data_IF_014167083593
#
_entry.id   IF_014167083593
#
_cell.length_a   1.000
_cell.length_b   1.000
_cell.length_c   1.000
_cell.angle_alpha   90.00
_cell.angle_beta   90.00
_cell.angle_gamma   90.00
#
_symmetry.space_group_name_H-M   'P 1'
#
loop_
_entity.id
_entity.type
_entity.pdbx_description
1 polymer ?
#
# COMPACT_ATOMS: atom_id res chain seq x y z
N UNK A 1 -30.90 -3.06 38.49
CA UNK A 1 -30.33 -2.14 37.90
C UNK A 1 -28.97 -2.66 37.63
N UNK A 2 -28.52 -3.29 37.19
CA UNK A 2 -27.49 -4.11 36.39
C UNK A 2 -26.86 -3.56 34.72
N UNK A 3 -27.75 -3.00 34.05
CA UNK A 3 -27.95 -2.77 32.47
C UNK A 3 -26.74 -1.74 32.09
N UNK A 4 -26.80 -0.47 32.68
CA UNK A 4 -26.09 0.65 32.62
C UNK A 4 -24.41 0.90 32.66
N UNK A 5 -23.92 0.07 33.53
CA UNK A 5 -22.69 -0.22 33.67
C UNK A 5 -21.55 -0.73 32.26
N UNK A 6 -22.47 -1.50 31.23
CA UNK A 6 -21.41 -1.67 30.17
C UNK A 6 -21.26 -1.04 29.10
N UNK A 7 -22.05 0.33 29.12
CA UNK A 7 -22.09 1.68 28.13
C UNK A 7 -20.95 1.73 27.95
N UNK A 8 -20.25 2.18 29.17
CA UNK A 8 -19.41 3.23 29.26
C UNK A 8 -17.83 2.73 29.25
N UNK A 9 -18.00 1.49 28.73
CA UNK A 9 -16.50 0.45 28.87
C UNK A 9 -15.59 0.62 27.20
N UNK A 10 -16.08 1.28 26.26
CA UNK A 10 -15.67 1.60 25.07
C UNK A 10 -14.53 2.41 25.49
N UNK A 11 -13.19 2.17 26.36
CA UNK A 11 -11.63 3.28 26.11
C UNK A 11 -12.14 3.99 24.91
N UNK A 12 -12.37 5.32 25.00
CA UNK A 12 -12.19 6.29 23.99
C UNK A 12 -11.10 6.50 23.32
N UNK A 13 -11.14 6.08 21.89
CA UNK A 13 -9.50 5.98 21.11
C UNK A 13 -9.11 7.54 21.14
N UNK A 14 -8.18 7.97 22.25
CA UNK A 14 -7.48 9.11 22.19
C UNK A 14 -6.50 9.74 21.29
N UNK A 15 -7.28 10.11 19.98
CA UNK A 15 -6.38 10.52 18.92
C UNK A 15 -5.74 12.08 19.25
N UNK A 16 -4.50 12.30 19.45
CA UNK A 16 -3.82 13.31 19.52
C UNK A 16 -2.83 13.83 17.95
N UNK A 17 -3.81 14.65 17.73
CA UNK A 17 -3.70 15.59 16.32
C UNK A 17 -2.14 15.80 16.12
N UNK A 18 -1.90 16.09 17.31
CA UNK A 18 -0.31 17.14 17.62
C UNK A 18 0.67 15.99 17.26
N UNK A 19 0.20 15.16 18.08
CA UNK A 19 1.21 13.78 18.34
C UNK A 19 1.23 12.75 17.29
N UNK A 20 0.01 12.74 16.54
CA UNK A 20 -0.06 11.96 15.10
C UNK A 20 0.83 12.66 14.17
N UNK A 21 0.73 13.50 14.09
CA UNK A 21 1.95 15.08 13.18
C UNK A 21 3.74 14.55 13.43
N UNK A 22 3.68 14.91 14.74
CA UNK A 22 5.18 14.61 14.83
C UNK A 22 5.58 12.95 14.53
N UNK A 23 5.09 12.01 14.71
CA UNK A 23 4.92 10.98 14.27
C UNK A 23 5.39 10.48 12.70
N UNK A 24 4.14 11.15 12.31
CA UNK A 24 4.26 11.25 10.85
C UNK A 24 5.53 12.24 10.42
N UNK A 25 5.90 13.01 10.98
CA UNK A 25 7.17 13.65 10.75
C UNK A 25 8.59 13.02 10.66
N UNK A 26 8.76 12.08 11.94
CA UNK A 26 9.52 11.44 12.54
C UNK A 26 9.77 10.43 11.80
N UNK A 27 8.49 9.92 11.13
CA UNK A 27 8.53 8.57 9.53
C UNK A 27 9.15 9.32 8.38
N UNK A 28 8.73 10.07 8.09
CA UNK A 28 9.26 10.88 7.16
C UNK A 28 10.29 11.46 6.96
N UNK A 29 11.03 11.71 8.21
CA UNK A 29 11.97 12.10 8.34
C UNK A 29 13.45 11.20 8.56
N UNK A 30 13.27 10.37 9.34
CA UNK A 30 13.91 9.58 10.16
C UNK A 30 14.80 8.14 8.97
N UNK A 31 13.80 7.81 8.19
CA UNK A 31 13.74 6.48 7.12
C UNK A 31 13.71 7.19 5.80
N UNK A 32 14.21 5.79 5.29
CA UNK A 32 14.43 5.72 3.53
C UNK A 32 15.36 5.67 2.79
N UNK A 33 15.37 6.00 1.78
CA UNK A 33 16.73 5.48 1.21
C UNK A 33 17.86 6.17 1.46
N UNK A 34 17.61 7.33 2.40
CA UNK A 34 18.91 8.22 2.64
C UNK A 34 19.72 7.40 3.97
N UNK A 35 19.23 6.81 4.47
CA UNK A 35 19.55 5.86 5.75
C UNK A 35 20.48 4.76 5.32
N UNK A 36 21.70 4.52 6.12
CA UNK A 36 22.53 3.64 5.95
C UNK A 36 21.96 2.04 6.35
N UNK A 37 21.07 1.86 6.52
CA UNK A 37 20.47 0.27 7.33
C UNK A 37 19.61 -0.18 6.37
N UNK A 38 19.98 -1.52 6.39
CA UNK A 38 18.76 -2.55 5.15
C UNK A 38 17.15 -2.01 5.91
N UNK A 39 16.54 -2.17 4.58
CA UNK A 39 15.05 -1.80 3.98
C UNK A 39 14.34 -2.63 5.74
N UNK A 40 14.67 -3.87 5.57
CA UNK A 40 13.81 -4.63 6.41
C UNK A 40 13.92 -4.22 8.23
N UNK A 41 15.26 -3.37 8.48
CA UNK A 41 15.43 -3.19 9.86
C UNK A 41 14.79 -1.82 10.20
N UNK A 42 14.88 -1.43 8.85
CA UNK A 42 14.15 0.29 8.95
C UNK A 42 12.88 -0.01 9.24
N UNK A 43 12.22 -0.97 7.89
CA UNK A 43 10.10 -1.07 8.58
C UNK A 43 10.20 -1.83 9.88
N UNK A 44 11.04 -2.57 10.44
CA UNK A 44 10.91 -2.51 11.60
C UNK A 44 10.87 -1.86 12.93
N UNK A 45 11.98 -0.77 12.82
CA UNK A 45 11.61 0.38 13.02
C UNK A 45 10.63 0.82 13.48
N UNK A 46 10.16 1.13 12.55
CA UNK A 46 8.80 2.43 11.83
C UNK A 46 7.98 1.48 12.18
N UNK A 47 7.48 0.30 12.51
CA UNK A 47 6.40 -0.63 13.20
C UNK A 47 6.39 -0.44 14.56
N UNK A 48 7.87 -0.45 15.28
CA UNK A 48 7.95 -0.61 17.25
C UNK A 48 7.81 1.11 16.63
N UNK A 49 7.48 2.60 16.10
CA UNK A 49 7.65 3.81 16.66
C UNK A 49 6.05 4.16 16.33
N UNK A 50 5.44 3.64 15.21
CA UNK A 50 3.94 3.27 14.84
C UNK A 50 3.36 2.36 16.01
N UNK A 51 3.50 2.02 17.50
CA UNK A 51 2.83 1.32 18.53
C UNK A 51 1.92 2.80 18.99
N UNK A 52 0.41 1.88 19.09
CA UNK A 52 -0.74 2.33 19.44
C UNK A 52 -1.38 3.02 18.59
N UNK A 53 -2.50 3.29 19.21
CA UNK A 53 -3.85 4.11 18.50
C UNK A 53 -3.25 5.40 17.00
N UNK A 54 -2.41 5.96 17.78
CA UNK A 54 -1.76 7.43 16.59
C UNK A 54 -1.20 7.12 15.93
N UNK A 55 -0.33 6.05 16.41
CA UNK A 55 0.53 5.48 15.16
C UNK A 55 -0.32 4.21 13.86
N UNK A 56 -1.14 4.23 14.62
CA UNK A 56 -1.70 3.26 13.62
C UNK A 56 -2.61 4.13 12.50
N UNK A 57 -3.16 5.42 13.20
CA UNK A 57 -3.85 6.87 12.77
C UNK A 57 -2.75 6.78 11.33
N UNK A 58 -1.44 6.89 11.41
CA UNK A 58 -0.08 7.63 11.04
C UNK A 58 -0.30 6.50 9.77
N UNK A 59 0.49 5.33 10.00
CA UNK A 59 0.09 3.62 9.34
C UNK A 59 -0.57 4.32 7.97
N UNK A 60 -2.41 4.76 8.51
CA UNK A 60 -3.17 4.55 7.72
C UNK A 60 -2.80 6.11 6.45
N UNK A 61 -3.01 7.25 7.27
CA UNK A 61 -2.40 8.28 6.48
C UNK A 61 -1.38 8.11 5.59
N UNK A 62 -0.51 7.08 6.06
CA UNK A 62 0.72 6.85 5.00
C UNK A 62 0.32 6.36 4.07
N UNK A 63 -0.41 5.38 3.68
CA UNK A 63 -0.73 4.45 2.62
C UNK A 63 -1.96 5.14 1.76
N UNK A 64 -2.56 6.29 2.79
CA UNK A 64 -3.46 7.48 1.94
C UNK A 64 -2.88 8.63 0.79
N UNK A 65 -2.03 8.81 1.86
CA UNK A 65 -1.02 10.07 0.62
C UNK A 65 -0.16 9.41 0.17
N UNK A 66 0.59 8.33 0.23
CA UNK A 66 0.38 7.31 -0.98
C UNK A 66 -0.08 7.41 -2.59
N UNK A 67 -1.61 6.60 -2.39
CA UNK A 67 -2.58 6.94 -2.94
C UNK A 67 -2.59 7.90 -3.36
N UNK A 68 -3.17 8.98 -3.02
CA UNK A 68 -3.73 10.18 -3.63
C UNK A 68 -2.37 10.87 -4.34
N UNK A 69 -1.15 11.18 -4.09
CA UNK A 69 -0.28 11.57 -4.70
C UNK A 69 0.27 10.68 -5.91
N UNK A 70 -0.01 9.50 -5.73
CA UNK A 70 0.16 8.49 -6.98
C UNK A 70 -1.07 8.88 -7.94
N UNK A 71 -2.45 9.42 -7.79
CA UNK A 71 -3.41 9.06 -8.55
C UNK A 71 -3.13 10.71 -9.17
N UNK A 72 -2.81 11.65 -8.32
CA UNK A 72 -2.66 13.11 -8.57
C UNK A 72 -1.36 13.07 -9.86
N UNK A 73 -0.12 12.38 -9.74
CA UNK A 73 0.98 11.91 -10.82
C UNK A 73 0.51 11.06 -12.07
N UNK A 74 -0.32 10.21 -12.25
CA UNK A 74 -0.64 9.93 -13.26
C UNK A 74 -1.83 10.89 -14.16
N UNK A 75 -2.84 11.45 -13.18
CA UNK A 75 -3.37 12.45 -13.99
C UNK A 75 -2.49 13.79 -14.63
N UNK A 76 -1.33 14.66 -13.51
CA UNK A 76 -0.24 15.06 -14.37
C UNK A 76 0.29 14.43 -16.18
N UNK A 77 0.11 12.89 -15.66
CA UNK A 77 1.46 12.35 -16.97
C UNK A 77 0.26 12.42 -18.34
N UNK A 78 -1.14 11.99 -17.46
CA UNK A 78 -1.58 11.63 -18.50
C UNK A 78 -2.03 12.94 -19.50
N UNK A 79 -1.89 14.39 -18.77
CA UNK A 79 -2.50 15.55 -19.29
C UNK A 79 -1.06 15.92 -20.06
N UNK A 80 -0.06 15.97 -19.55
CA UNK A 80 1.15 16.00 -20.03
C UNK A 80 1.48 14.79 -21.54
N UNK A 81 0.79 14.26 -21.40
CA UNK A 81 1.14 13.13 -22.82
C UNK A 81 -0.22 13.77 -23.74
N UNK A 82 -1.25 14.03 -23.31
CA UNK A 82 -2.50 14.62 -24.28
C UNK A 82 -1.85 16.21 -24.69
N UNK A 83 -0.98 16.82 -24.16
CA UNK A 83 -0.66 18.36 -24.45
C UNK A 83 0.14 17.86 -25.96
N UNK A 84 1.33 16.46 -25.67
CA UNK A 84 2.52 16.12 -26.79
C UNK A 84 1.84 15.84 -27.96
N UNK A 85 0.78 15.04 -27.61
CA UNK A 85 0.36 14.03 -28.84
C UNK A 85 -0.95 14.01 -29.23
N UNK A 86 -2.19 14.71 -28.34
CA UNK A 86 -3.32 14.63 -28.78
C UNK A 86 -3.95 13.61 -28.16
N UNK A 87 -3.51 12.74 -27.76
CA UNK A 87 -4.30 11.04 -27.22
C UNK A 87 -4.75 11.79 -25.95
N UNK A 88 -5.96 11.37 -25.63
CA UNK A 88 -6.39 11.27 -24.45
C UNK A 88 -6.67 10.21 -23.46
N UNK A 89 -5.99 10.44 -22.46
CA UNK A 89 -6.30 8.87 -21.93
C UNK A 89 -6.85 9.17 -20.30
N UNK A 90 -7.98 8.03 -19.42
CA UNK A 90 -8.93 8.38 -18.99
C UNK A 90 -7.91 7.42 -17.68
N UNK A 91 -7.58 8.20 -16.33
CA UNK A 91 -7.28 7.83 -15.32
C UNK A 91 -7.80 7.16 -14.65
N UNK A 92 -8.43 6.12 -14.55
CA UNK A 92 -9.28 5.39 -13.29
C UNK A 92 -8.72 4.83 -11.95
N UNK A 93 -8.74 5.94 -10.74
CA UNK A 93 -8.36 5.52 -9.60
C UNK A 93 -8.60 4.54 -9.18
N UNK A 94 -9.93 3.54 -9.69
CA UNK A 94 -10.14 2.21 -9.45
C UNK A 94 -9.18 1.09 -10.02
N UNK A 95 -9.02 1.45 -11.10
CA UNK A 95 -8.18 0.54 -11.73
C UNK A 95 -7.17 1.11 -12.40
N UNK A 96 -5.87 1.18 -12.42
CA UNK A 96 -4.93 1.67 -13.23
C UNK A 96 -4.52 1.34 -14.42
N UNK A 97 -5.04 -0.58 -14.96
CA UNK A 97 -4.47 -1.33 -15.41
C UNK A 97 -4.89 -0.78 -17.19
N UNK A 98 -5.91 -0.42 -17.18
CA UNK A 98 -6.19 -0.18 -18.68
C UNK A 98 -5.57 1.51 -19.00
N UNK A 99 -4.98 2.26 -18.22
CA UNK A 99 -3.98 3.41 -18.82
C UNK A 99 -2.53 2.84 -18.65
N UNK A 100 -2.35 1.97 -18.25
CA UNK A 100 -1.11 1.09 -18.54
C UNK A 100 -0.55 0.56 -19.50
N UNK A 101 -1.52 -0.09 -20.05
CA UNK A 101 -1.78 -1.46 -21.51
C UNK A 101 -1.84 0.07 -22.40
N UNK A 102 -2.35 1.06 -22.23
CA UNK A 102 -2.62 2.50 -23.32
C UNK A 102 -1.48 2.91 -23.69
N UNK A 103 -0.54 2.88 -22.50
CA UNK A 103 0.39 4.72 -22.64
C UNK A 103 1.85 3.85 -21.96
N UNK A 104 2.29 2.15 -21.22
CA UNK A 104 3.07 1.96 -20.67
C UNK A 104 4.86 2.57 -21.15
N UNK A 105 4.97 2.50 -22.29
CA UNK A 105 6.12 3.19 -22.26
C UNK A 105 6.46 4.54 -22.66
N UNK A 106 5.27 5.41 -22.53
CA UNK A 106 5.47 7.05 -22.08
C UNK A 106 4.91 7.62 -20.77
N UNK A 107 4.20 6.03 -19.74
CA UNK A 107 4.24 6.50 -18.24
C UNK A 107 5.74 6.37 -17.31
N UNK A 108 5.88 6.71 -16.13
CA UNK A 108 7.01 6.68 -15.35
C UNK A 108 5.63 6.21 -14.24
N UNK A 109 6.39 4.87 -13.74
CA UNK A 109 6.08 4.22 -12.23
C UNK A 109 6.18 5.11 -11.10
N UNK A 110 5.22 5.70 -10.26
CA UNK A 110 5.21 6.84 -9.21
C UNK A 110 5.74 6.71 -8.18
N UNK A 111 5.87 5.29 -7.09
CA UNK A 111 6.02 5.25 -6.39
C UNK A 111 7.49 5.34 -5.57
N UNK A 112 8.49 5.56 -6.41
CA UNK A 112 9.81 5.90 -5.71
C UNK A 112 10.21 7.83 -5.58
N UNK A 113 9.26 8.69 -6.59
CA UNK A 113 9.23 10.14 -7.13
C UNK A 113 7.53 10.67 -6.23
N UNK A 114 7.01 10.19 -5.80
CA UNK A 114 5.86 11.23 -5.24
C UNK A 114 6.34 12.44 -4.34
N UNK A 115 5.76 13.26 -4.24
CA UNK A 115 6.21 14.33 -3.33
C UNK A 115 5.98 14.24 -1.85
N UNK A 116 5.06 12.76 -1.00
CA UNK A 116 5.04 13.00 0.04
C UNK A 116 6.02 12.02 1.09
N UNK A 117 7.21 11.86 0.40
CA UNK A 117 8.65 11.32 0.56
C UNK A 117 8.34 9.87 1.05
N UNK A 118 7.64 8.99 1.20
CA UNK A 118 7.50 8.02 1.69
C UNK A 118 8.27 6.70 0.56
N UNK A 119 9.13 6.52 1.11
CA UNK A 119 10.12 5.27 0.20
C UNK A 119 9.00 3.97 0.46
N UNK A 120 8.81 3.46 -0.84
CA UNK A 120 8.16 2.21 -1.05
C UNK A 120 7.97 1.10 -0.01
N UNK A 121 9.12 0.52 0.16
CA UNK A 121 9.96 -0.31 0.54
C UNK A 121 10.34 -0.35 2.05
N UNK A 122 10.06 0.87 2.71
CA UNK A 122 10.06 1.18 4.10
C UNK A 122 8.81 2.18 4.90
N UNK A 123 8.58 2.98 4.80
CA UNK A 123 7.26 3.42 4.56
C UNK A 123 6.57 2.85 4.28
N UNK A 124 6.20 2.15 3.34
CA UNK A 124 4.90 2.35 3.16
C UNK A 124 4.74 0.35 3.43
N UNK A 125 5.99 0.11 3.24
CA UNK A 125 5.64 -1.78 4.37
C UNK A 125 5.77 -1.18 5.43
N UNK A 126 6.45 -0.70 5.77
CA UNK A 126 5.65 -0.34 7.37
C UNK A 126 4.35 0.13 7.72
N UNK A 127 3.82 0.74 7.32
CA UNK A 127 2.38 1.39 7.47
C UNK A 127 1.70 -0.03 6.89
N UNK A 128 1.70 -0.57 5.75
CA UNK A 128 1.15 -2.23 5.52
C UNK A 128 0.70 -3.19 6.56
N UNK A 129 2.43 -3.28 6.87
CA UNK A 129 2.48 -4.41 8.39
C UNK A 129 1.58 -3.60 9.74
N UNK A 130 1.81 -2.48 10.06
CA UNK A 130 1.04 -1.77 11.05
C UNK A 130 -0.55 -1.55 11.13
N UNK A 131 -1.08 -1.77 9.69
CA UNK A 131 -2.55 -1.54 9.37
C UNK A 131 -2.92 -3.43 9.29
N UNK A 132 -2.23 -4.00 9.12
CA UNK A 132 -2.46 -5.23 8.58
C UNK A 132 -2.55 -5.83 10.15
N UNK A 133 -1.38 -6.05 11.11
CA UNK A 133 -1.05 -6.99 12.41
C UNK A 133 -2.17 -5.92 13.28
N UNK A 134 -2.71 -5.23 13.17
CA UNK A 134 -3.59 -4.67 13.94
C UNK A 134 -5.12 -4.23 13.60
N UNK A 135 -5.76 -4.91 12.80
CA UNK A 135 -6.65 -5.39 11.93
C UNK A 135 -7.95 -5.17 12.63
N UNK A 136 -8.08 -5.93 13.46
CA UNK A 136 -9.36 -5.82 14.47
C UNK A 136 -9.52 -4.37 15.17
N UNK A 137 -8.21 -3.72 15.42
CA UNK A 137 -7.54 -2.08 15.88
C UNK A 137 -8.54 -1.07 14.93
N UNK A 138 -8.12 -1.33 13.43
CA UNK A 138 -8.60 -0.74 12.20
C UNK A 138 -9.73 -0.29 12.63
N UNK A 139 -10.52 -1.93 12.70
CA UNK A 139 -11.94 -1.60 12.09
C UNK A 139 -12.99 -1.39 13.55
N UNK A 140 -12.27 -0.80 14.61
CA UNK A 140 -12.88 -0.37 15.93
C UNK A 140 -12.62 1.20 16.20
N UNK A 141 -11.23 1.49 14.85
CA UNK A 141 -10.64 2.96 15.63
C UNK A 141 -11.00 3.88 14.15
N UNK A 142 -10.99 3.14 12.84
CA UNK A 142 -10.88 4.00 11.69
C UNK A 142 -11.82 3.27 10.91
N UNK A 143 -12.42 4.07 9.90
CA UNK A 143 -12.77 3.64 9.08
C UNK A 143 -12.14 2.64 8.07
N UNK A 144 -12.45 1.23 8.18
CA UNK A 144 -11.66 0.43 7.22
C UNK A 144 -12.05 0.45 5.87
N UNK A 145 -13.01 1.08 5.47
CA UNK A 145 -13.28 0.95 3.61
C UNK A 145 -12.23 1.87 3.26
N UNK A 146 -12.25 3.07 3.03
CA UNK A 146 -11.49 4.06 2.29
C UNK A 146 -9.78 3.02 2.76
N UNK A 147 -9.53 3.17 3.91
CA UNK A 147 -8.14 2.05 4.14
C UNK A 147 -8.02 0.98 3.37
N UNK A 148 -8.61 -0.17 3.40
CA UNK A 148 -8.88 -1.24 2.70
C UNK A 148 -8.75 -0.88 1.11
N UNK A 149 -10.00 0.35 0.73
CA UNK A 149 -9.50 1.05 -1.10
C UNK A 149 -7.53 1.12 -1.18
N UNK A 150 -7.41 1.74 -0.12
CA UNK A 150 -5.81 2.65 -0.06
C UNK A 150 -4.98 1.75 -0.39
N UNK A 151 -4.93 0.67 0.42
CA UNK A 151 -4.13 -0.69 0.26
C UNK A 151 -4.29 -1.55 -1.21
N UNK A 152 -5.16 -1.95 -1.63
CA UNK A 152 -5.83 -2.45 -2.85
C UNK A 152 -5.81 -1.27 -3.90
N UNK A 153 -5.31 -0.35 -3.64
CA UNK A 153 -4.84 0.95 -4.59
C UNK A 153 -3.59 0.68 -5.21
N UNK A 154 -2.62 0.75 -3.66
CA UNK A 154 -0.99 0.87 -3.81
C UNK A 154 -0.43 -0.70 -3.91
N UNK A 155 -1.14 -1.63 -3.59
CA UNK A 155 -0.81 -3.08 -4.36
C UNK A 155 -1.26 -2.84 -5.43
N UNK A 156 -2.10 -2.30 -6.56
CA UNK A 156 -2.37 -2.31 -7.57
C UNK A 156 -1.03 -1.20 -8.48
N UNK A 157 -1.06 -0.38 -7.86
CA UNK A 157 0.36 0.55 -8.30
C UNK A 157 1.61 -0.52 -8.16
N UNK A 158 1.53 -1.02 -7.26
CA UNK A 158 3.01 -1.58 -7.25
C UNK A 158 3.07 -3.09 -8.12
N UNK A 159 1.87 -3.50 -8.74
CA UNK A 159 2.02 -4.98 -9.26
C UNK A 159 2.01 -4.42 -11.18
N UNK A 160 1.73 -3.25 -11.17
CA UNK A 160 1.38 -2.58 -12.79
C UNK A 160 2.43 -1.71 -12.95
N UNK A 161 3.16 -1.69 -11.95
CA UNK A 161 4.82 -1.15 -12.16
C UNK A 161 5.89 -2.66 -12.91
N UNK A 162 5.29 -3.50 -11.70
CA UNK A 162 6.19 -4.80 -12.66
C UNK A 162 5.65 -5.10 -13.45
N UNK A 163 3.98 -5.40 -14.38
CA UNK A 163 3.94 -6.02 -15.85
C UNK A 163 4.06 -4.33 -17.02
N UNK A 164 4.08 -3.42 -16.39
CA UNK A 164 3.79 -2.85 -17.75
C UNK A 164 4.87 -1.20 -17.85
N UNK A 165 5.67 -1.06 -16.29
CA UNK A 165 6.33 0.06 -16.04
C UNK A 165 7.75 -0.58 -16.02
N UNK A 166 7.90 -1.52 -16.32
CA UNK A 166 9.48 -2.52 -16.53
C UNK A 166 10.20 -2.33 -15.25
N UNK A 167 9.52 -1.87 -13.90
CA UNK A 167 10.14 -2.26 -12.66
C UNK A 167 10.54 -3.46 -12.26
N UNK A 168 11.56 -3.67 -12.16
CA UNK A 168 12.70 -5.13 -11.75
C UNK A 168 11.50 -5.18 -9.82
N UNK A 169 11.49 -6.78 -10.07
CA UNK A 169 11.54 -6.89 -9.06
C UNK A 169 12.28 -7.92 -7.82
N UNK A 170 12.94 -6.99 -7.09
CA UNK A 170 13.49 -7.65 -5.93
C UNK A 170 12.93 -8.16 -5.02
N UNK A 171 13.69 -8.68 -3.71
CA UNK A 171 13.43 -8.91 -2.61
C UNK A 171 12.27 -8.17 -1.63
N UNK A 172 12.84 -6.67 -2.00
CA UNK A 172 12.19 -5.74 -1.19
C UNK A 172 10.71 -5.57 -1.79
N UNK A 173 10.80 -5.35 -2.82
CA UNK A 173 9.80 -5.41 -3.72
C UNK A 173 8.52 -6.54 -3.74
N UNK A 174 9.10 -7.65 -3.05
CA UNK A 174 8.04 -8.62 -3.44
C UNK A 174 8.04 -9.22 -1.96
N UNK A 175 8.81 -8.08 -0.92
CA UNK A 175 8.01 -8.53 0.33
C UNK A 175 7.01 -7.28 0.80
N UNK A 176 7.10 -5.79 -0.03
CA UNK A 176 6.63 -5.14 -0.15
C UNK A 176 4.41 -6.20 -0.49
N UNK A 177 4.56 -5.99 -1.20
CA UNK A 177 3.49 -7.00 -2.53
C UNK A 177 2.76 -8.01 -1.55
N UNK A 178 3.91 -8.72 -0.78
CA UNK A 178 3.39 -9.87 0.24
C UNK A 178 2.67 -9.24 1.49
N UNK A 179 2.98 -8.18 2.01
CA UNK A 179 2.84 -6.95 3.09
C UNK A 179 1.37 -6.61 2.89
N UNK A 180 1.04 -5.82 1.66
CA UNK A 180 -0.34 -5.30 1.06
C UNK A 180 -1.45 -6.88 0.92
N UNK A 181 -0.95 -8.06 0.77
CA UNK A 181 -2.21 -8.81 0.30
C UNK A 181 -2.23 -9.55 1.87
N UNK A 182 -1.30 -9.54 2.70
CA UNK A 182 -1.43 -10.27 4.32
C UNK A 182 -2.40 -8.93 4.93
N UNK A 183 -2.31 -7.59 4.93
CA UNK A 183 -2.91 -6.56 5.39
C UNK A 183 -4.19 -6.73 4.81
N UNK A 184 -4.56 -7.02 3.59
CA UNK A 184 -5.75 -6.65 2.84
C UNK A 184 -6.56 -7.74 3.33
N UNK A 185 -6.15 -9.11 3.27
CA UNK A 185 -6.16 -10.37 4.31
C UNK A 185 -6.98 -9.91 5.48
N UNK A 186 -6.03 -9.52 6.69
CA UNK A 186 -5.81 -9.42 7.80
C UNK A 186 -7.72 -8.08 7.85
N UNK A 187 -7.61 -7.07 7.40
CA UNK A 187 -7.86 -6.09 7.52
C UNK A 187 -9.73 -6.92 6.85
N UNK A 188 -9.64 -7.75 5.38
CA UNK A 188 -11.17 -7.89 5.06
C UNK A 188 -11.84 -8.95 6.25
N UNK A 189 -10.88 -9.64 6.82
CA UNK A 189 -11.33 -11.10 7.72
C UNK A 189 -11.57 -10.28 9.12
N UNK A 190 -11.33 -9.32 9.44
CA UNK A 190 -11.96 -8.16 10.90
C UNK A 190 -13.13 -7.38 10.35
N UNK A 191 -13.49 -7.72 9.53
CA UNK A 191 -15.06 -6.51 8.64
C UNK A 191 -16.20 -7.70 8.66
N UNK A 192 -17.24 -6.91 9.53
CA UNK A 192 -18.47 -7.82 9.44
C UNK A 192 -19.03 -8.12 7.69
N UNK A 193 -18.69 -7.40 7.00
CA UNK A 193 -19.12 -7.41 5.99
C UNK A 193 -18.03 -6.96 4.93
N UNK A 194 -17.00 -7.50 4.20
CA UNK A 194 -16.17 -6.46 3.48
C UNK A 194 -16.55 -6.55 1.85
N UNK A 195 -15.85 -5.28 1.57
CA UNK A 195 -16.59 -4.94 0.45
C UNK A 195 -16.02 -5.85 -1.05
N UNK A 196 -16.35 -6.45 -2.49
CA UNK A 196 -15.86 -7.01 -2.96
C UNK A 196 -14.71 -6.77 -4.01
N UNK A 197 -14.02 -7.62 -4.38
CA UNK A 197 -12.67 -7.60 -4.66
C UNK A 197 -12.80 -6.33 -5.77
N UNK A 198 -11.34 -5.70 -5.87
CA UNK A 198 -11.58 -4.56 -6.88
C UNK A 198 -11.39 -5.18 -8.14
N UNK A 199 -11.48 -4.84 -9.41
CA UNK A 199 -10.96 -5.30 -10.69
C UNK A 199 -9.74 -5.63 -10.66
N UNK A 200 -8.59 -4.82 -10.36
CA UNK A 200 -7.47 -5.16 -10.66
C UNK A 200 -6.81 -6.43 -9.92
N UNK A 201 -7.57 -6.67 -8.25
CA UNK A 201 -6.95 -7.50 -7.80
C UNK A 201 -7.83 -8.85 -8.30
N UNK A 202 -8.85 -9.09 -8.93
CA UNK A 202 -9.94 -10.28 -9.58
C UNK A 202 -8.95 -10.51 -10.63
N UNK A 203 -8.16 -9.76 -11.43
CA UNK A 203 -7.82 -9.55 -12.53
C UNK A 203 -6.24 -10.45 -12.26
N UNK A 204 -5.27 -9.77 -11.47
CA UNK A 204 -4.49 -11.15 -10.91
C UNK A 204 -4.42 -12.38 -10.39
N UNK A 205 -5.78 -12.52 -9.77
CA UNK A 205 -6.33 -13.98 -9.36
C UNK A 205 -6.55 -15.09 -10.29
N UNK A 206 -6.78 -14.28 -11.97
CA UNK A 206 -7.00 -15.35 -12.94
C UNK A 206 -5.93 -15.87 -13.55
N UNK A 207 -4.85 -14.98 -13.20
CA UNK A 207 -3.30 -15.33 -13.80
C UNK A 207 -2.68 -16.28 -12.68
N UNK A 208 -1.39 -17.38 -13.72
CA UNK A 208 -0.59 -18.30 -12.98
C UNK A 208 0.96 -17.61 -13.42
N UNK A 209 1.04 -16.66 -13.39
CA UNK A 209 2.28 -16.02 -14.19
C UNK A 209 3.63 -15.89 -13.01
N UNK A 210 4.54 -16.30 -13.29
CA UNK A 210 5.39 -16.34 -11.87
C UNK A 210 6.49 -15.05 -12.71
N UNK A 211 7.16 -14.41 -11.88
CA UNK A 211 7.75 -13.47 -11.78
C UNK A 211 9.01 -13.29 -11.18
N UNK A 212 9.87 -13.44 -12.29
CA UNK A 212 11.35 -13.72 -11.20
C UNK A 212 11.56 -12.52 -10.51
N UNK A 213 12.50 -12.94 -8.95
CA UNK A 213 12.74 -12.13 -7.72
C UNK A 213 13.84 -12.03 -8.10
N UNK A 214 14.42 -11.10 -8.16
CA UNK A 214 16.24 -10.78 -7.63
C UNK A 214 16.71 -10.44 -6.53
N UNK A 215 17.68 -10.74 -6.03
CA UNK A 215 18.69 -10.04 -5.38
C UNK A 215 18.55 -8.31 -5.35
N UNK A 216 18.45 -7.63 -4.22
CA UNK A 216 18.26 -6.23 -4.36
C UNK A 216 20.08 -5.51 -4.82
N UNK A 217 21.07 -6.55 -4.75
CA UNK A 217 21.88 -5.66 -5.00
C UNK A 217 22.66 -6.35 -6.24
N UNK A 218 22.50 -7.19 -6.49
CA UNK A 218 22.99 -8.30 -7.72
C UNK A 218 22.07 -8.05 -9.09
N UNK A 219 22.47 -9.01 -10.16
CA UNK A 219 21.30 -9.52 -11.19
C UNK A 219 21.05 -10.76 -11.58
N UNK A 220 20.86 -11.16 -9.79
CA UNK A 220 20.74 -12.91 -9.63
C UNK A 220 19.23 -13.22 -9.83
N UNK A 221 18.64 -14.09 -10.12
CA UNK A 221 17.43 -14.75 -9.56
C UNK A 221 17.87 -15.07 -8.68
N UNK A 222 16.72 -15.12 -6.92
CA UNK A 222 16.98 -15.78 -5.94
C UNK A 222 15.72 -16.61 -5.54
N UNK A 223 14.66 -15.89 -6.32
CA UNK A 223 13.19 -16.71 -5.99
C UNK A 223 12.27 -16.65 -6.95
N UNK A 224 11.17 -16.61 -7.38
CA UNK A 224 10.48 -16.44 -8.35
C UNK A 224 8.63 -15.91 -7.13
N UNK A 225 7.62 -14.95 -7.66
CA UNK A 225 6.45 -14.87 -7.10
C UNK A 225 5.14 -15.31 -8.01
N UNK A 226 4.22 -15.64 -8.02
CA UNK A 226 3.32 -15.68 -8.54
C UNK A 226 1.72 -14.66 -7.80
N UNK A 227 1.79 -13.81 -8.24
CA UNK A 227 0.82 -13.20 -7.01
C UNK A 227 -0.76 -14.00 -7.27
N UNK A 228 -1.02 -14.44 -8.36
CA UNK A 228 -2.18 -15.01 -8.58
C UNK A 228 -2.52 -16.35 -7.64
N UNK A 229 -1.34 -16.93 -7.43
CA UNK A 229 -0.97 -18.48 -6.38
C UNK A 229 -1.12 -18.05 -5.22
N UNK A 230 -0.82 -16.54 -4.56
CA UNK A 230 -0.73 -15.69 -3.19
C UNK A 230 -2.08 -15.37 -2.93
N UNK A 231 -2.64 -14.85 -3.96
CA UNK A 231 -3.70 -13.62 -3.32
C UNK A 231 -4.67 -14.47 -3.06
N UNK A 232 -4.83 -15.36 -4.28
CA UNK A 232 -6.56 -16.81 -3.80
C UNK A 232 -6.37 -17.09 -2.66
N UNK A 233 -5.69 -18.17 -1.91
CA UNK A 233 -5.68 -18.64 -0.44
C UNK A 233 -5.94 -17.36 0.65
N UNK A 234 -5.00 -15.79 0.24
CA UNK A 234 -5.29 -15.14 1.07
C UNK A 234 -6.70 -14.37 1.00
N UNK A 235 -7.31 -13.95 -0.10
CA UNK A 235 -8.22 -13.41 -0.22
C UNK A 235 -9.95 -13.80 -0.61
N UNK A 236 -9.76 -15.38 -0.81
CA UNK A 236 -11.20 -15.96 -1.22
C UNK A 236 -11.35 -17.00 0.03
N UNK A 237 -10.36 -17.11 0.66
CA UNK A 237 -10.03 -18.36 2.13
C UNK A 237 -10.93 -17.35 3.61
#
# INVERSE_FOLDING_TARGET
MRWFRLLLGKRQVQHDPGRQEELLQDVRQRFGARVQVQFPEQVDAIVRLLDGDDGLSVAARVLREVADEAHTDFLGQAFDLHRRTGRRLVVDRRNYRPLWRSAAPELRWPLFALPCGFHPYVQVAAAATVVGSRATRVVRAIDPNPLLTHVFEVFDLTTAGWEYGRVRVDTDAASLANRLIASARQIRAAMDDPPPLPPPARELMRTNNSIDVYDPTGHRVVSAINLGAEMRPALLG
#
